data_IF_142168616382
#
_entry.id   IF_142168616382
#
_cell.length_a   1.000
_cell.length_b   1.000
_cell.length_c   1.000
_cell.angle_alpha   90.00
_cell.angle_beta   90.00
_cell.angle_gamma   90.00
#
_symmetry.space_group_name_H-M   'P 1'
#
loop_
_entity.id
_entity.type
_entity.pdbx_description
1 polymer ?
#
# COMPACT_ATOMS: atom_id res chain seq x y z
N UNK A 1 -3.73 -34.15 -18.69
CA UNK A 1 -4.76 -33.52 -19.30
C UNK A 1 -4.70 -31.94 -18.88
N UNK A 2 -4.76 -31.98 -17.41
CA UNK A 2 -4.25 -30.57 -16.79
C UNK A 2 -3.61 -30.20 -17.00
N UNK A 3 -2.14 -31.10 -16.48
CA UNK A 3 -0.56 -30.21 -16.90
C UNK A 3 -0.45 -29.29 -18.47
N UNK A 4 -1.25 -30.11 -19.37
CA UNK A 4 -1.15 -29.51 -20.65
C UNK A 4 -2.17 -28.31 -21.55
N UNK A 5 -3.55 -28.20 -20.12
CA UNK A 5 -4.55 -27.27 -20.31
C UNK A 5 -3.54 -26.23 -19.16
N UNK A 6 -3.12 -26.60 -18.82
CA UNK A 6 -2.07 -25.56 -17.49
C UNK A 6 -1.25 -24.69 -18.05
N UNK A 7 -0.12 -25.49 -19.33
CA UNK A 7 0.99 -24.83 -20.22
C UNK A 7 0.02 -24.28 -21.37
N UNK A 8 -0.66 -24.43 -21.67
CA UNK A 8 -1.50 -23.82 -23.18
C UNK A 8 -2.11 -22.29 -22.14
N UNK A 9 -2.44 -22.38 -21.11
CA UNK A 9 -3.24 -21.06 -20.43
C UNK A 9 -2.01 -20.29 -20.07
N UNK A 10 -0.75 -20.97 -19.61
CA UNK A 10 0.53 -19.73 -19.47
C UNK A 10 1.09 -19.36 -20.96
N UNK A 11 1.04 -19.79 -21.70
CA UNK A 11 1.83 -19.69 -22.58
C UNK A 11 0.36 -18.21 -23.46
N UNK A 12 -0.76 -18.71 -23.24
CA UNK A 12 -1.81 -17.90 -23.72
C UNK A 12 -1.65 -16.44 -23.14
N UNK A 13 -1.49 -16.67 -21.85
CA UNK A 13 -1.44 -15.55 -20.76
C UNK A 13 -0.03 -15.06 -21.08
N UNK A 14 1.30 -15.45 -21.32
CA UNK A 14 2.23 -14.40 -21.36
C UNK A 14 2.41 -13.97 -22.62
N UNK A 15 1.68 -14.45 -24.11
CA UNK A 15 1.31 -14.10 -25.10
C UNK A 15 0.41 -12.44 -24.72
N UNK A 16 -0.74 -12.52 -23.58
CA UNK A 16 -1.55 -11.66 -23.44
C UNK A 16 -1.08 -10.34 -22.59
N UNK A 17 0.14 -10.66 -21.28
CA UNK A 17 0.57 -10.09 -20.42
C UNK A 17 1.74 -8.79 -21.44
N UNK A 18 2.43 -9.56 -22.36
CA UNK A 18 3.85 -8.78 -22.67
C UNK A 18 2.83 -7.46 -23.78
N UNK A 19 1.44 -7.33 -24.58
CA UNK A 19 1.30 -6.17 -25.20
C UNK A 19 0.67 -5.18 -24.13
N UNK A 20 0.09 -5.83 -23.42
CA UNK A 20 -0.23 -4.90 -21.72
C UNK A 20 0.44 -4.23 -21.30
N UNK A 21 2.04 -4.54 -20.95
CA UNK A 21 3.24 -4.24 -20.16
C UNK A 21 4.19 -3.41 -21.35
N UNK A 22 4.26 -3.76 -22.27
CA UNK A 22 4.69 -3.10 -23.20
C UNK A 22 4.04 -1.23 -24.03
N UNK A 23 2.48 -1.59 -23.68
CA UNK A 23 1.56 -0.63 -24.11
C UNK A 23 1.65 0.30 -22.70
N UNK A 24 1.93 -0.49 -21.64
CA UNK A 24 2.09 0.77 -20.19
C UNK A 24 3.07 1.66 -19.80
N UNK A 25 4.25 0.72 -20.57
CA UNK A 25 5.99 1.32 -20.76
C UNK A 25 6.13 2.52 -21.83
N UNK A 26 5.62 1.88 -22.90
CA UNK A 26 5.44 3.18 -24.06
C UNK A 26 4.58 4.18 -23.61
N UNK A 27 3.69 4.29 -23.04
CA UNK A 27 2.96 5.37 -22.75
C UNK A 27 3.49 6.56 -21.65
N UNK A 28 4.54 5.28 -20.36
CA UNK A 28 5.28 6.15 -19.65
C UNK A 28 6.31 6.59 -20.22
N UNK A 29 6.56 6.19 -21.08
CA UNK A 29 7.97 7.16 -21.72
C UNK A 29 7.52 7.60 -23.14
N UNK A 30 6.13 8.20 -23.43
CA UNK A 30 5.90 9.12 -24.25
C UNK A 30 6.75 10.45 -23.71
N UNK A 31 6.94 10.89 -24.99
CA UNK A 31 7.67 12.44 -24.55
C UNK A 31 6.74 13.50 -24.33
N UNK A 32 5.44 13.66 -24.75
CA UNK A 32 4.46 13.77 -24.41
C UNK A 32 3.54 13.59 -23.32
N UNK A 33 3.39 14.61 -22.54
CA UNK A 33 1.85 14.47 -21.05
C UNK A 33 1.03 13.81 -21.90
N UNK A 34 0.48 12.46 -21.23
CA UNK A 34 -0.95 11.86 -21.63
C UNK A 34 -2.03 12.58 -21.76
N UNK A 35 -3.37 12.85 -22.61
CA UNK A 35 -4.56 13.40 -22.10
C UNK A 35 -4.78 12.20 -21.19
N UNK A 36 -5.50 13.18 -20.10
CA UNK A 36 -6.47 12.58 -18.69
C UNK A 36 -7.37 11.93 -19.28
N UNK A 37 -8.41 12.15 -19.66
CA UNK A 37 -9.65 11.80 -19.51
C UNK A 37 -9.25 10.24 -20.91
N UNK A 38 -8.87 10.34 -21.66
CA UNK A 38 -8.48 9.26 -22.65
C UNK A 38 -7.97 8.27 -21.78
N UNK A 39 -7.09 8.59 -20.83
CA UNK A 39 -6.04 7.26 -20.47
C UNK A 39 -7.02 6.92 -19.64
N UNK A 40 -7.58 7.84 -18.37
CA UNK A 40 -8.52 6.85 -17.56
C UNK A 40 -9.10 6.28 -18.20
N UNK A 41 -10.17 6.35 -19.45
CA UNK A 41 -11.06 5.59 -19.68
C UNK A 41 -10.11 4.53 -20.54
N UNK A 42 -9.23 4.42 -21.02
CA UNK A 42 -8.38 3.45 -21.66
C UNK A 42 -7.91 2.09 -20.56
N UNK A 43 -8.05 2.77 -19.39
CA UNK A 43 -7.37 1.41 -18.59
C UNK A 43 -8.74 1.18 -17.71
N UNK A 44 -9.67 1.86 -17.28
CA UNK A 44 -10.81 1.40 -16.62
C UNK A 44 -12.11 1.06 -17.29
N UNK A 45 -12.32 1.66 -18.30
CA UNK A 45 -13.13 1.30 -19.22
C UNK A 45 -13.06 -0.50 -20.10
N UNK A 46 -14.17 -1.05 -20.03
CA UNK A 46 -14.20 -2.33 -20.37
C UNK A 46 -13.86 -2.79 -21.79
N UNK A 47 -13.53 -2.13 -22.60
CA UNK A 47 -13.17 -2.09 -24.36
C UNK A 47 -11.89 -3.24 -23.73
N UNK A 48 -10.95 -3.12 -23.49
CA UNK A 48 -9.84 -3.87 -23.09
C UNK A 48 -10.26 -5.24 -21.80
N UNK A 49 -11.00 -5.35 -21.68
CA UNK A 49 -11.70 -6.22 -21.33
C UNK A 49 -11.39 -8.00 -21.36
N UNK A 50 -11.29 -8.02 -22.46
CA UNK A 50 -10.47 -9.34 -23.20
C UNK A 50 -9.15 -9.55 -22.78
N UNK A 51 -8.30 -8.07 -23.35
CA UNK A 51 -7.19 -8.01 -22.87
C UNK A 51 -6.81 -8.39 -21.62
N UNK A 52 -7.50 -7.51 -20.55
CA UNK A 52 -7.16 -7.69 -18.99
C UNK A 52 -7.95 -8.98 -18.94
N UNK A 53 -8.85 -9.29 -19.12
CA UNK A 53 -8.76 -10.96 -18.82
C UNK A 53 -8.37 -12.40 -19.53
N UNK A 54 -7.37 -11.69 -20.24
CA UNK A 54 -6.45 -12.63 -20.92
C UNK A 54 -5.61 -12.52 -19.90
N UNK A 55 -5.03 -11.37 -18.97
CA UNK A 55 -3.75 -11.17 -17.68
C UNK A 55 -4.65 -11.67 -16.43
N UNK A 56 -5.52 -12.45 -16.52
CA UNK A 56 -6.73 -13.01 -15.00
C UNK A 56 -6.21 -14.31 -15.07
N UNK A 57 -5.24 -14.89 -16.14
CA UNK A 57 -4.94 -16.23 -15.52
C UNK A 57 -3.13 -15.73 -15.65
N UNK A 58 -2.73 -16.12 -14.55
CA UNK A 58 -1.18 -15.91 -14.27
C UNK A 58 -0.88 -17.26 -13.72
N UNK A 59 1.00 -17.31 -14.01
CA UNK A 59 1.45 -18.37 -13.89
C UNK A 59 1.45 -19.65 -12.80
N UNK A 60 1.29 -20.65 -13.15
CA UNK A 60 0.91 -21.81 -11.72
C UNK A 60 1.69 -21.24 -10.35
N UNK A 61 1.31 -21.87 -9.50
CA UNK A 61 2.00 -21.15 -8.54
C UNK A 61 3.14 -21.62 -8.14
N UNK A 62 3.75 -22.97 -8.66
CA UNK A 62 5.24 -23.33 -8.72
C UNK A 62 5.72 -22.44 -9.50
N UNK A 63 5.62 -21.60 -10.78
CA UNK A 63 6.40 -21.18 -11.32
C UNK A 63 6.28 -19.77 -11.04
N UNK A 64 5.33 -19.13 -9.86
CA UNK A 64 5.04 -17.88 -9.33
C UNK A 64 6.40 -18.31 -8.44
N UNK A 65 6.33 -19.16 -7.37
CA UNK A 65 7.30 -19.31 -6.45
C UNK A 65 8.90 -19.12 -6.75
N UNK A 66 9.00 -19.93 -7.90
CA UNK A 66 10.08 -19.45 -8.83
C UNK A 66 10.79 -18.29 -9.27
N UNK A 67 9.97 -17.89 -9.90
CA UNK A 67 9.57 -15.89 -10.12
C UNK A 67 10.22 -15.79 -9.88
N UNK A 68 9.15 -15.31 -8.57
CA UNK A 68 9.41 -14.19 -7.37
C UNK A 68 10.55 -14.41 -6.30
N UNK A 69 10.77 -15.79 -5.75
CA UNK A 69 11.95 -16.03 -4.94
C UNK A 69 13.07 -15.53 -5.62
N UNK A 70 13.20 -15.76 -7.09
CA UNK A 70 15.32 -15.81 -7.61
C UNK A 70 14.95 -14.32 -8.23
N UNK A 71 13.91 -13.53 -9.11
CA UNK A 71 14.44 -12.31 -9.61
C UNK A 71 14.15 -10.97 -8.89
N UNK A 72 13.11 -11.42 -7.58
CA UNK A 72 12.11 -10.32 -7.01
C UNK A 72 13.21 -10.05 -5.47
N UNK A 73 14.20 -10.65 -5.17
CA UNK A 73 14.77 -10.84 -3.86
C UNK A 73 15.84 -9.35 -4.06
N UNK A 74 16.85 -9.17 -5.34
CA UNK A 74 17.29 -7.77 -5.05
C UNK A 74 16.56 -6.42 -5.06
N UNK A 75 15.52 -6.69 -5.22
CA UNK A 75 14.95 -5.16 -6.01
C UNK A 75 14.06 -4.63 -5.41
N UNK A 76 13.82 -5.01 -4.12
CA UNK A 76 12.59 -4.76 -3.39
C UNK A 76 12.90 -3.68 -2.66
N UNK A 77 13.62 -3.65 -1.69
CA UNK A 77 14.39 -2.33 -0.59
C UNK A 77 14.45 -1.33 -1.86
N UNK A 78 14.94 -1.14 -2.82
CA UNK A 78 15.45 -0.16 -3.99
C UNK A 78 14.34 0.39 -4.48
N UNK A 79 13.14 -0.66 -4.54
CA UNK A 79 11.89 -0.20 -5.52
C UNK A 79 11.12 0.19 -4.71
N UNK A 80 10.89 0.26 -3.18
CA UNK A 80 10.01 0.89 -2.25
C UNK A 80 10.54 1.79 -1.89
N UNK A 81 11.55 2.33 -1.39
CA UNK A 81 13.02 3.62 -1.48
C UNK A 81 12.47 4.08 -2.85
N UNK A 82 13.00 3.46 -3.81
CA UNK A 82 13.20 4.59 -5.31
C UNK A 82 11.32 5.19 -5.59
N UNK A 83 10.18 4.58 -5.02
CA UNK A 83 9.13 5.22 -5.19
C UNK A 83 8.47 5.97 -4.67
N UNK A 84 9.23 6.20 -3.12
CA UNK A 84 9.09 7.51 -2.29
C UNK A 84 10.08 8.33 -2.21
N UNK A 85 11.12 8.17 -2.75
CA UNK A 85 12.54 9.43 -2.74
C UNK A 85 11.57 10.20 -4.12
N UNK A 86 10.21 9.66 -4.44
CA UNK A 86 9.97 11.27 -5.59
C UNK A 86 9.91 12.18 -4.49
N UNK A 87 10.20 13.46 -5.11
CA UNK A 87 10.39 14.45 -3.92
C UNK A 87 9.11 14.84 -3.25
N UNK A 88 8.69 14.96 -1.54
CA UNK A 88 7.97 15.45 -1.10
C UNK A 88 6.57 16.50 -1.57
N UNK A 89 7.79 17.58 -2.34
CA UNK A 89 6.44 18.89 -2.93
C UNK A 89 5.60 17.81 -4.19
N UNK A 90 6.12 16.66 -5.08
CA UNK A 90 5.62 16.22 -5.63
C UNK A 90 4.17 15.73 -4.92
N UNK A 91 4.77 14.79 -4.10
CA UNK A 91 3.35 14.53 -3.50
C UNK A 91 2.31 15.01 -2.85
N UNK A 92 2.73 16.57 -2.20
CA UNK A 92 1.33 17.83 -2.12
C UNK A 92 0.41 17.92 -3.26
N UNK A 93 0.95 17.79 -4.66
CA UNK A 93 0.15 18.19 -5.36
C UNK A 93 -0.94 17.10 -5.64
N UNK A 94 -0.93 16.20 -5.11
CA UNK A 94 -2.14 15.16 -5.43
C UNK A 94 -2.49 14.21 -3.58
N UNK A 95 -1.68 14.30 -2.89
CA UNK A 95 -2.18 14.22 -1.54
C UNK A 95 -3.37 15.28 -0.42
N UNK A 96 -3.66 14.91 0.19
CA UNK A 96 -4.48 15.76 1.28
C UNK A 96 -3.75 16.64 2.05
N UNK A 97 -3.62 18.20 1.79
CA UNK A 97 -2.87 19.26 2.52
C UNK A 97 -2.41 18.93 3.47
N UNK A 98 -3.57 18.56 4.63
CA UNK A 98 -3.56 18.40 6.20
C UNK A 98 -2.70 16.92 6.91
N UNK A 99 -2.84 15.57 6.54
CA UNK A 99 -2.09 14.28 6.87
C UNK A 99 -1.00 13.80 5.54
N UNK A 100 -0.96 14.59 4.80
CA UNK A 100 -0.55 13.70 3.67
C UNK A 100 -0.55 12.57 3.39
N UNK A 101 -1.73 11.87 3.70
CA UNK A 101 -1.95 10.24 4.16
C UNK A 101 -2.22 9.75 2.42
N UNK A 102 -0.95 8.64 2.09
CA UNK A 102 -1.02 8.30 1.14
C UNK A 102 -0.99 6.67 1.47
N UNK A 103 -2.79 6.54 1.72
CA UNK A 103 -3.36 5.14 1.69
C UNK A 103 -4.84 5.70 1.70
N UNK A 104 -5.82 4.74 1.58
CA UNK A 104 -7.34 4.59 1.36
C UNK A 104 -7.73 5.44 2.70
N UNK A 105 -8.57 6.43 1.87
CA UNK A 105 -9.65 7.98 2.74
C UNK A 105 -11.17 6.78 2.60
N UNK A 106 -11.89 7.84 3.50
CA UNK A 106 -12.57 7.04 4.11
C UNK A 106 -13.92 8.25 3.51
N UNK A 107 -14.72 8.08 2.56
CA UNK A 107 -15.73 8.58 1.77
C UNK A 107 -16.68 8.04 1.98
N UNK A 108 -17.73 8.87 3.04
CA UNK A 108 -18.85 8.04 3.64
C UNK A 108 -19.97 8.86 3.10
N UNK A 109 -19.74 10.55 1.83
CA UNK A 109 -20.66 11.38 0.96
C UNK A 109 -19.67 11.37 -0.01
N UNK A 110 -20.65 11.75 -1.16
CA UNK A 110 -20.06 11.76 -2.50
C UNK A 110 -19.86 13.18 -2.71
N UNK A 111 -19.90 13.93 -1.68
CA UNK A 111 -19.77 15.45 -1.36
C UNK A 111 -18.57 15.81 -0.81
N UNK A 112 -18.03 14.91 -0.38
CA UNK A 112 -17.05 14.97 0.41
C UNK A 112 -15.65 15.52 -0.27
N UNK A 113 -14.74 16.19 0.53
CA UNK A 113 -13.61 16.72 -0.48
C UNK A 113 -12.37 15.40 0.26
N UNK A 114 -11.21 15.51 -0.33
CA UNK A 114 -10.46 14.54 0.04
C UNK A 114 -9.85 14.44 1.84
N UNK A 115 -9.49 15.83 1.82
CA UNK A 115 -8.95 16.28 3.12
C UNK A 115 -10.20 15.64 3.82
N UNK A 116 -11.32 15.91 4.27
CA UNK A 116 -12.76 15.33 4.86
C UNK A 116 -12.43 13.92 5.01
N UNK A 117 -12.16 13.14 3.48
CA UNK A 117 -12.20 11.84 4.23
C UNK A 117 -11.16 10.75 4.52
N UNK A 118 -9.95 11.78 4.38
CA UNK A 118 -8.82 11.85 5.09
C UNK A 118 -9.11 11.88 6.47
N UNK A 119 -9.80 12.86 7.47
CA UNK A 119 -10.24 12.98 8.71
C UNK A 119 -10.72 12.24 8.91
N UNK A 120 -11.90 11.36 8.32
CA UNK A 120 -12.61 10.20 8.46
C UNK A 120 -12.03 9.01 8.94
N UNK A 121 -11.25 8.86 8.02
CA UNK A 121 -10.25 7.66 8.12
C UNK A 121 -9.61 7.63 8.95
N UNK A 122 -8.65 9.05 9.61
CA UNK A 122 -7.88 9.14 10.70
C UNK A 122 -8.26 8.97 11.85
N UNK A 123 -9.71 9.31 12.10
CA UNK A 123 -10.66 9.30 12.99
C UNK A 123 -11.40 7.66 13.24
N UNK A 124 -11.72 7.04 12.28
CA UNK A 124 -11.66 5.65 12.53
C UNK A 124 -10.59 4.72 13.15
N UNK A 125 -9.69 5.27 12.31
CA UNK A 125 -8.14 4.27 13.18
C UNK A 125 -7.53 4.72 14.27
N UNK A 126 -8.23 6.12 14.86
CA UNK A 126 -7.96 6.59 16.58
C UNK A 126 -8.54 5.50 17.14
N UNK A 127 -9.84 5.90 16.43
CA UNK A 127 -11.14 4.75 17.62
C UNK A 127 -10.82 3.28 17.64
N UNK A 128 -9.65 2.24 16.64
CA UNK A 128 -9.32 1.73 16.66
C UNK A 128 -8.27 1.47 17.54
N UNK A 129 -7.40 2.25 17.55
CA UNK A 129 -5.90 2.31 18.55
C UNK A 129 -6.57 2.66 20.03
N UNK A 130 -7.57 3.68 19.83
CA UNK A 130 -7.76 4.02 21.60
C UNK A 130 -7.01 3.99 21.95
N UNK A 131 -6.22 5.14 21.92
CA UNK A 131 -4.53 5.09 22.57
C UNK A 131 -4.80 5.44 23.79
N UNK A 132 -4.15 5.37 25.14
CA UNK A 132 -4.24 6.05 26.15
C UNK A 132 -2.90 6.74 26.76
N UNK A 133 -3.09 7.91 27.30
CA UNK A 133 -1.56 8.40 27.99
C UNK A 133 -0.74 7.39 28.93
N UNK A 134 0.28 7.31 28.39
CA UNK A 134 1.63 6.42 28.98
C UNK A 134 1.73 4.96 28.38
N UNK A 135 0.81 4.98 27.16
CA UNK A 135 0.85 3.42 26.63
C UNK A 135 1.97 3.95 25.36
N UNK A 136 3.10 2.92 25.58
CA UNK A 136 3.88 2.82 24.25
C UNK A 136 3.31 2.37 22.65
N UNK A 137 3.07 3.45 22.27
CA UNK A 137 2.76 2.98 20.86
C UNK A 137 3.30 2.83 19.38
N UNK A 138 3.95 1.92 18.44
CA UNK A 138 4.89 2.14 17.25
C UNK A 138 3.72 1.62 16.27
N UNK A 139 4.31 2.92 15.59
CA UNK A 139 3.90 2.88 14.17
C UNK A 139 4.86 2.27 12.93
N UNK A 140 4.51 1.96 12.32
CA UNK A 140 5.05 0.60 11.20
C UNK A 140 5.13 1.27 9.80
N UNK A 141 5.85 1.93 9.66
CA UNK A 141 5.81 3.01 7.97
C UNK A 141 5.31 4.17 8.62
N UNK A 142 5.54 4.72 9.45
CA UNK A 142 5.26 5.97 10.13
C UNK A 142 4.94 7.56 8.62
N UNK A 143 5.84 7.50 7.43
CA UNK A 143 5.19 8.45 6.78
C UNK A 143 5.32 9.90 7.23
N UNK A 144 4.66 10.42 6.82
CA UNK A 144 5.08 11.92 7.54
C UNK A 144 4.74 12.63 9.15
N UNK A 145 4.04 11.46 9.71
CA UNK A 145 3.78 11.13 11.04
C UNK A 145 2.54 11.80 11.42
N UNK A 146 1.79 11.59 10.42
CA UNK A 146 0.49 12.28 10.65
C UNK A 146 -0.18 12.16 11.63
N UNK A 147 -0.44 10.30 11.94
CA UNK A 147 -1.35 9.66 12.78
C UNK A 147 -0.19 9.73 14.37
N UNK A 148 0.65 9.42 14.41
CA UNK A 148 1.45 9.96 15.25
C UNK A 148 0.64 11.20 16.12
N UNK A 149 0.77 12.50 15.04
CA UNK A 149 0.36 13.65 15.29
C UNK A 149 -1.30 13.61 15.91
N UNK A 150 -2.24 12.64 15.30
CA UNK A 150 -3.41 12.16 15.78
C UNK A 150 -3.04 11.62 17.50
N UNK A 151 -2.58 11.05 17.55
CA UNK A 151 -2.04 10.15 18.85
C UNK A 151 -2.04 10.88 19.73
N UNK A 152 -0.95 11.74 19.38
CA UNK A 152 -0.36 13.06 20.52
C UNK A 152 -1.58 14.11 20.51
N UNK A 153 -1.99 14.77 19.80
CA UNK A 153 -3.77 15.32 19.89
C UNK A 153 -4.73 14.48 21.02
N UNK A 154 -4.49 13.17 21.05
CA UNK A 154 -5.51 12.61 22.10
C UNK A 154 -4.74 12.46 23.47
N UNK A 155 -3.81 11.87 23.47
CA UNK A 155 -2.93 11.78 24.76
C UNK A 155 -2.22 12.35 25.37
N UNK A 156 -1.81 13.93 24.81
CA UNK A 156 -1.03 14.77 25.41
C UNK A 156 0.92 13.77 25.91
N UNK A 157 0.47 12.41 25.05
CA UNK A 157 1.87 11.92 25.25
C UNK A 157 2.46 11.45 24.23
N UNK A 158 3.61 12.13 23.95
CA UNK A 158 4.77 12.67 23.45
C UNK A 158 5.75 11.49 22.85
N UNK A 159 6.42 10.82 24.33
CA UNK A 159 7.48 10.25 24.53
C UNK A 159 7.38 8.75 24.51
N UNK A 160 6.27 8.28 24.53
CA UNK A 160 6.02 6.73 24.38
C UNK A 160 5.36 6.77 22.88
N UNK A 161 5.47 7.39 21.82
CA UNK A 161 5.30 7.45 20.74
C UNK A 161 6.61 7.41 19.72
N UNK A 162 6.47 5.97 19.19
CA UNK A 162 7.23 5.50 18.01
C UNK A 162 7.25 5.30 16.39
N UNK A 163 8.12 5.22 15.63
CA UNK A 163 8.02 5.60 14.22
C UNK A 163 9.14 4.81 13.87
N UNK A 164 8.70 4.33 12.86
CA UNK A 164 9.95 3.38 11.60
C UNK A 164 9.51 3.74 10.26
N UNK A 165 10.41 4.17 9.32
CA UNK A 165 10.36 4.67 8.34
C UNK A 165 11.75 4.17 7.42
N UNK A 166 11.72 4.40 6.09
CA UNK A 166 12.71 3.43 5.15
C UNK A 166 12.62 5.28 4.46
N UNK A 167 12.10 5.96 4.49
CA UNK A 167 12.68 7.67 3.87
C UNK A 167 13.46 8.53 5.28
N UNK A 168 14.37 9.03 4.26
CA UNK A 168 15.41 10.12 5.26
C UNK A 168 14.39 11.52 5.10
N UNK A 169 14.02 11.90 3.93
CA UNK A 169 13.04 12.98 3.46
C UNK A 169 11.88 13.07 4.71
N UNK A 170 11.14 11.68 4.87
CA UNK A 170 9.80 11.98 6.14
C UNK A 170 10.72 11.99 7.47
N UNK A 171 11.97 11.47 8.02
CA UNK A 171 12.71 11.98 9.22
C UNK A 171 12.70 12.93 9.40
N UNK A 172 13.71 13.87 8.35
CA UNK A 172 13.60 14.99 8.59
C UNK A 172 12.43 15.73 8.66
N UNK A 173 11.45 15.69 7.73
CA UNK A 173 10.22 16.65 8.06
C UNK A 173 9.77 16.15 9.42
N UNK A 174 9.77 14.74 9.86
CA UNK A 174 8.86 14.55 11.50
C UNK A 174 9.57 15.33 12.46
N UNK A 175 10.98 15.50 12.25
CA UNK A 175 11.78 16.26 13.21
C UNK A 175 12.03 17.75 12.94
N UNK A 176 11.75 18.53 11.98
CA UNK A 176 11.61 19.64 11.49
C UNK A 176 10.08 20.20 12.11
N UNK A 177 9.16 19.69 11.71
CA UNK A 177 7.56 19.36 12.35
C UNK A 177 6.71 19.19 13.68
N UNK A 178 7.45 17.97 13.88
CA UNK A 178 6.37 17.19 14.61
C UNK A 178 7.75 17.15 15.93
N UNK A 179 8.89 16.44 15.80
CA UNK A 179 9.88 16.20 16.92
C UNK A 179 9.88 14.21 17.81
N UNK A 180 8.83 13.47 16.96
CA UNK A 180 8.87 12.79 17.25
C UNK A 180 9.69 11.38 17.22
N UNK A 181 10.27 10.44 18.34
CA UNK A 181 10.47 9.47 18.31
C UNK A 181 10.71 8.61 17.05
N UNK A 182 11.38 8.86 15.65
CA UNK A 182 11.39 8.07 14.61
C UNK A 182 12.78 7.91 14.20
N UNK A 183 12.53 6.23 13.63
CA UNK A 183 14.17 5.58 13.64
C UNK A 183 14.02 5.43 11.81
N UNK A 184 14.84 5.47 11.46
CA UNK A 184 15.42 5.00 10.18
C UNK A 184 16.02 3.67 10.15
N UNK A 185 14.47 2.78 9.76
CA UNK A 185 14.79 1.06 9.49
C UNK A 185 13.68 0.49 8.80
N UNK A 186 14.33 -0.76 8.74
CA UNK A 186 13.45 -1.42 8.16
C UNK A 186 12.72 -2.67 9.09
N UNK A 187 11.33 -2.54 9.58
CA UNK A 187 10.12 -2.92 10.26
C UNK A 187 10.09 -4.52 9.98
N UNK A 188 10.59 -5.11 8.91
CA UNK A 188 10.33 -6.55 8.44
C UNK A 188 11.74 -7.24 8.93
N UNK A 189 12.89 -6.51 8.87
CA UNK A 189 14.04 -7.05 9.56
C UNK A 189 14.74 -6.76 10.73
N UNK A 190 13.64 -5.73 11.59
CA UNK A 190 14.44 -5.11 12.55
C UNK A 190 14.10 -6.22 13.73
N UNK A 191 14.53 -6.10 15.07
CA UNK A 191 14.19 -6.58 16.42
C UNK A 191 13.28 -5.97 16.98
N UNK A 192 12.93 -6.19 17.98
CA UNK A 192 11.78 -5.56 18.86
C UNK A 192 12.05 -6.21 20.50
N UNK A 193 12.12 -5.25 21.03
CA UNK A 193 12.02 -5.31 22.33
C UNK A 193 11.33 -6.62 23.00
N UNK A 194 10.89 -7.80 23.72
CA UNK A 194 9.90 -8.09 24.28
C UNK A 194 9.05 -7.60 25.18
N UNK A 195 8.11 -7.91 24.78
CA UNK A 195 6.81 -7.04 25.77
C UNK A 195 6.53 -5.58 26.11
N UNK A 196 7.30 -4.95 24.97
CA UNK A 196 7.87 -3.39 25.12
C UNK A 196 6.13 -2.00 24.85
N UNK A 197 5.59 -3.06 23.94
CA UNK A 197 4.45 -1.87 23.52
C UNK A 197 3.07 -2.79 23.46
N UNK A 198 2.29 -1.82 24.18
CA UNK A 198 1.30 -1.76 24.32
C UNK A 198 0.05 -1.59 23.14
N UNK A 199 0.62 -0.90 22.27
CA UNK A 199 -0.26 -1.11 21.10
C UNK A 199 1.23 -0.90 19.58
N UNK A 200 0.69 -1.49 18.42
CA UNK A 200 1.55 -1.61 17.11
C UNK A 200 0.80 -1.50 16.24
N UNK A 201 1.12 -0.67 15.44
CA UNK A 201 -0.44 -0.46 14.39
C UNK A 201 0.87 0.05 12.98
N UNK A 202 -0.12 -0.14 11.77
CA UNK A 202 0.36 0.53 10.54
C UNK A 202 -0.52 1.01 9.35
N UNK A 203 -0.35 1.69 8.62
CA UNK A 203 -1.33 1.98 7.02
C UNK A 203 -0.51 2.45 6.28
N UNK A 204 -1.01 1.55 5.06
CA UNK A 204 -0.24 1.38 3.98
C UNK A 204 0.92 1.28 3.59
N UNK A 205 1.66 0.24 4.89
CA UNK A 205 3.18 -0.34 4.24
C UNK A 205 2.75 -1.71 4.81
N UNK A 206 2.09 -2.35 5.09
CA UNK A 206 2.21 -3.88 5.56
C UNK A 206 1.86 -4.66 4.14
N UNK A 207 1.62 -4.09 2.96
CA UNK A 207 1.64 -4.30 1.71
C UNK A 207 2.66 -4.44 1.06
N UNK A 208 3.73 -4.12 1.80
CA UNK A 208 5.14 -3.81 1.19
C UNK A 208 5.82 -5.55 1.88
N UNK A 209 5.21 -6.19 2.98
CA UNK A 209 6.13 -7.04 3.47
C UNK A 209 5.29 -8.25 2.56
N UNK A 210 6.79 -9.00 2.09
CA UNK A 210 6.13 -10.68 1.39
C UNK A 210 5.74 -11.02 1.87
N UNK A 211 4.70 -12.64 0.89
CA UNK A 211 3.98 -13.89 1.51
C UNK A 211 5.26 -14.72 2.67
N UNK A 212 6.62 -14.46 2.30
CA UNK A 212 7.45 -15.51 3.30
C UNK A 212 7.90 -14.57 4.27
N UNK A 213 7.90 -13.46 4.63
CA UNK A 213 7.96 -12.72 5.74
C UNK A 213 6.94 -12.46 6.64
N UNK A 214 5.59 -12.53 6.33
CA UNK A 214 4.79 -11.91 7.19
C UNK A 214 4.83 -13.25 8.45
N UNK A 215 4.49 -14.25 8.08
CA UNK A 215 4.64 -14.82 9.25
C UNK A 215 5.69 -15.01 10.51
N UNK A 216 6.91 -14.72 9.79
CA UNK A 216 8.43 -14.51 10.82
C UNK A 216 8.15 -13.13 11.58
N UNK A 217 7.41 -12.09 10.59
CA UNK A 217 7.28 -10.41 11.12
C UNK A 217 6.32 -10.63 12.42
N UNK A 218 5.07 -11.42 12.34
CA UNK A 218 4.18 -11.26 12.80
C UNK A 218 4.08 -12.38 14.36
N UNK A 219 5.28 -13.07 14.18
CA UNK A 219 6.36 -14.23 15.16
C UNK A 219 6.49 -12.84 16.39
N UNK A 220 7.15 -11.60 15.29
CA UNK A 220 8.15 -10.67 16.29
C UNK A 220 7.51 -9.79 16.95
N UNK A 221 6.32 -9.08 16.25
CA UNK A 221 4.98 -8.21 16.61
C UNK A 221 4.31 -8.86 18.13
N UNK A 222 4.14 -10.06 17.67
CA UNK A 222 3.32 -11.18 18.68
C UNK A 222 4.37 -10.89 20.15
N UNK A 223 5.45 -11.00 19.83
CA UNK A 223 6.30 -10.78 20.75
C UNK A 223 7.18 -9.81 21.97
N UNK A 224 6.74 -8.20 20.95
CA UNK A 224 6.84 -7.27 21.06
C UNK A 224 5.51 -6.44 22.03
N UNK A 225 4.29 -7.15 21.45
CA UNK A 225 3.60 -6.91 22.55
C UNK A 225 3.77 -6.88 23.57
N UNK A 226 2.80 -6.50 24.84
CA UNK A 226 2.72 -6.87 25.94
C UNK A 226 1.32 -7.93 25.77
N UNK A 227 0.96 -8.49 27.13
CA UNK A 227 -0.29 -9.23 27.35
C UNK A 227 -1.31 -8.47 27.40
N UNK A 228 -2.58 -8.62 26.16
CA UNK A 228 -3.73 -7.55 25.92
C UNK A 228 -3.45 -7.03 25.06
N UNK A 229 -1.94 -6.66 24.31
CA UNK A 229 -1.97 -5.55 23.60
C UNK A 229 -2.16 -5.31 22.14
N UNK A 230 -2.13 -5.27 21.09
CA UNK A 230 -2.81 -4.57 20.06
C UNK A 230 -1.98 -4.65 18.97
N UNK A 231 -2.39 -5.02 17.97
CA UNK A 231 -1.65 -5.10 16.15
C UNK A 231 -2.91 -4.39 15.50
N UNK A 232 -3.02 -2.95 14.95
CA UNK A 232 -3.87 -2.55 14.72
C UNK A 232 -3.23 -2.38 12.99
N UNK A 233 -3.90 -3.25 12.05
CA UNK A 233 -3.44 -2.88 10.49
C UNK A 233 -4.73 -2.61 9.35
N UNK A 234 -4.31 -1.11 8.82
CA UNK A 234 -4.80 -0.91 7.26
C UNK A 234 -3.87 -1.07 6.12
N UNK A 235 -4.56 -2.18 5.61
CA UNK A 235 -3.79 -2.51 4.43
C UNK A 235 -4.80 -3.35 2.92
N UNK A 236 -3.90 -3.40 2.11
CA UNK A 236 -4.77 -3.95 1.19
C UNK A 236 -4.29 -5.51 1.04
N UNK A 237 -4.60 -5.96 0.46
CA UNK A 237 -4.40 -7.33 -0.21
C UNK A 237 -5.55 -8.05 -0.79
N UNK A 238 -4.90 -9.07 -2.07
CA UNK A 238 -5.38 -10.01 -3.03
C UNK A 238 -6.70 -10.70 -2.39
N UNK A 239 -7.85 -10.46 -3.17
CA UNK A 239 -9.24 -11.25 -2.53
C UNK A 239 -9.20 -12.71 -2.33
N UNK A 240 -8.28 -12.98 -3.21
CA UNK A 240 -8.19 -14.48 -3.68
C UNK A 240 -6.49 -14.97 -3.88
N UNK A 241 -6.14 -16.34 -4.32
CA UNK A 241 -4.83 -16.48 -4.55
C UNK A 241 -4.53 -15.69 -6.12
N UNK A 242 -5.61 -16.03 -6.66
CA UNK A 242 -5.50 -15.84 -8.62
C UNK A 242 -5.21 -14.61 -9.31
N UNK A 243 -4.61 -13.56 -8.84
CA UNK A 243 -5.01 -12.26 -9.63
C UNK A 243 -3.35 -11.13 -10.34
N UNK A 244 -3.60 -11.43 -11.67
CA UNK A 244 -2.40 -11.05 -12.77
C UNK A 244 -1.99 -9.39 -12.84
N UNK A 245 -3.20 -8.87 -12.56
CA UNK A 245 -3.23 -7.64 -13.29
C UNK A 245 -2.30 -6.59 -12.13
N UNK A 246 -2.68 -7.35 -10.63
CA UNK A 246 -1.69 -6.67 -9.40
C UNK A 246 0.05 -6.88 -9.74
N UNK A 247 0.41 -8.01 -10.30
CA UNK A 247 1.66 -8.15 -10.59
C UNK A 247 1.76 -7.04 -11.70
N UNK A 248 1.19 -6.53 -12.68
CA UNK A 248 1.95 -5.14 -13.59
C UNK A 248 1.90 -3.80 -12.84
N UNK A 249 1.36 -3.81 -11.99
CA UNK A 249 1.50 -2.85 -10.67
C UNK A 249 2.60 -2.84 -10.31
N UNK A 250 2.81 -3.99 -9.44
CA UNK A 250 3.82 -4.28 -8.79
C UNK A 250 5.49 -4.34 -9.49
N UNK A 251 5.51 -4.62 -10.48
CA UNK A 251 6.20 -4.83 -12.08
C UNK A 251 6.34 -3.57 -11.99
N UNK A 252 5.77 -2.35 -12.55
CA UNK A 252 6.31 -1.07 -12.97
C UNK A 252 6.14 0.25 -11.93
N UNK A 253 5.29 -0.27 -10.67
CA UNK A 253 5.34 0.74 -10.04
C UNK A 253 6.42 0.38 -8.98
N UNK A 254 5.71 -0.55 -8.41
CA UNK A 254 6.53 -1.14 -6.89
C UNK A 254 7.05 -2.23 -7.38
N UNK A 255 8.24 -2.27 -7.86
CA UNK A 255 9.38 -3.39 -8.39
C UNK A 255 9.82 -4.30 -7.11
N UNK A 256 9.31 -5.25 -6.97
CA UNK A 256 9.98 -6.44 -6.21
C UNK A 256 8.86 -6.90 -5.01
N UNK A 257 7.15 -6.07 -5.15
CA UNK A 257 6.25 -6.01 -4.13
C UNK A 257 5.75 -7.30 -4.84
N UNK A 258 4.58 -8.36 -3.77
CA UNK A 258 4.54 -9.45 -4.19
C UNK A 258 3.35 -9.31 -3.32
N UNK A 259 1.80 -9.14 -3.68
CA UNK A 259 0.56 -8.99 -2.50
C UNK A 259 0.26 -10.91 -1.98
N UNK A 260 -0.13 -10.86 -0.96
CA UNK A 260 -0.71 -12.25 0.14
C UNK A 260 -2.02 -12.09 -0.36
N UNK A 261 -2.37 -13.28 -0.52
CA UNK A 261 -4.05 -13.35 -0.37
C UNK A 261 -4.51 -12.97 1.53
N UNK A 262 -6.17 -12.38 1.45
CA UNK A 262 -6.34 -12.48 2.67
C UNK A 262 -6.45 -13.36 3.21
N UNK A 263 -6.59 -15.00 2.81
CA UNK A 263 -7.16 -16.01 3.49
C UNK A 263 -5.23 -16.68 4.02
N UNK A 264 -4.23 -16.12 3.47
CA UNK A 264 -2.97 -16.30 4.15
C UNK A 264 -2.82 -15.57 5.06
N UNK A 265 -3.25 -14.44 5.08
CA UNK A 265 -2.75 -13.26 6.00
C UNK A 265 -3.72 -13.92 7.53
N UNK A 266 -4.66 -14.15 6.89
CA UNK A 266 -5.76 -14.76 8.04
C UNK A 266 -5.22 -16.01 9.19
N UNK A 267 -4.28 -17.11 8.32
CA UNK A 267 -3.46 -18.36 8.63
C UNK A 267 -2.15 -17.62 9.32
N UNK A 268 -1.45 -16.81 8.68
CA UNK A 268 -0.22 -16.07 9.57
C UNK A 268 -0.87 -15.68 10.68
N UNK A 269 -1.47 -14.51 10.68
CA UNK A 269 -2.17 -14.18 12.37
C UNK A 269 -2.45 -15.24 12.98
N UNK A 270 -2.78 -16.26 12.68
CA UNK A 270 -3.76 -17.04 13.79
C UNK A 270 -3.03 -18.13 14.22
N UNK A 271 -1.74 -18.29 13.29
CA UNK A 271 -0.26 -19.31 13.22
C UNK A 271 0.56 -18.73 14.39
N UNK A 272 0.45 -17.07 14.67
CA UNK A 272 0.84 -16.52 15.17
C UNK A 272 0.96 -16.08 16.44
N UNK A 273 -0.39 -16.50 16.89
CA UNK A 273 -1.18 -16.17 18.41
C UNK A 273 -2.28 -15.56 18.57
N UNK A 274 -2.35 -14.71 17.13
CA UNK A 274 -3.29 -12.96 17.35
C UNK A 274 -5.09 -13.47 17.45
N UNK A 275 -5.41 -12.82 18.24
CA UNK A 275 -7.21 -12.92 18.04
C UNK A 275 -8.08 -11.44 17.38
N UNK A 276 -8.48 -12.31 16.50
CA UNK A 276 -8.93 -10.82 15.85
C UNK A 276 -10.23 -10.41 16.39
N UNK A 277 -10.25 -8.62 16.90
CA UNK A 277 -11.00 -8.83 17.86
C UNK A 277 -12.01 -7.69 16.60
N UNK A 278 -11.61 -7.07 15.69
CA UNK A 278 -12.15 -6.53 14.41
C UNK A 278 -11.52 -6.29 13.24
N UNK A 279 -13.14 -6.56 12.11
CA UNK A 279 -12.96 -6.43 10.53
C UNK A 279 -13.61 -5.76 9.84
N UNK A 280 -12.87 -4.95 9.28
CA UNK A 280 -13.89 -4.23 7.92
C UNK A 280 -13.10 -3.79 6.72
N UNK A 281 -14.08 -3.43 6.15
CA UNK A 281 -13.55 -3.48 4.41
C UNK A 281 -13.87 -2.12 4.33
N UNK A 282 -13.19 -1.55 3.20
CA UNK A 282 -13.19 -0.21 2.45
C UNK A 282 -12.83 0.28 1.35
N UNK A 283 -13.37 1.03 0.13
CA UNK A 283 -12.84 1.50 -0.96
C UNK A 283 -11.91 2.24 -1.05
N UNK A 284 -11.46 2.18 -1.98
CA UNK A 284 -10.09 2.89 -2.26
C UNK A 284 -10.37 3.44 -3.39
N UNK A 285 -11.59 3.09 -4.66
CA UNK A 285 -11.93 3.94 -5.61
C UNK A 285 -11.93 5.19 -5.88
N UNK A 286 -12.58 5.78 -4.56
CA UNK A 286 -12.80 7.09 -4.33
C UNK A 286 -11.50 8.23 -4.64
N UNK A 287 -10.49 7.68 -3.39
CA UNK A 287 -9.37 8.00 -3.20
C UNK A 287 -8.98 8.13 -4.36
N UNK A 288 -8.58 6.73 -5.12
CA UNK A 288 -7.42 6.61 -6.14
C UNK A 288 -8.22 7.84 -7.61
N UNK A 289 -9.72 8.18 -7.61
CA UNK A 289 -9.88 9.07 -8.71
C UNK A 289 -9.56 10.52 -7.84
N UNK A 290 -9.58 10.92 -6.73
CA UNK A 290 -8.91 12.53 -5.95
C UNK A 290 -7.71 12.78 -6.37
N UNK A 291 -7.22 11.40 -6.33
CA UNK A 291 -5.94 11.33 -6.70
C UNK A 291 -4.85 11.80 -7.94
N UNK A 292 -5.87 10.85 -8.72
CA UNK A 292 -6.15 11.58 -9.99
C UNK A 292 -6.31 12.40 -10.54
N UNK A 293 -7.24 13.15 -10.29
CA UNK A 293 -7.93 14.52 -10.46
C UNK A 293 -7.11 15.85 -9.51
N UNK A 294 -6.50 15.55 -8.98
CA UNK A 294 -5.74 16.71 -8.30
C UNK A 294 -4.36 16.64 -9.15
N UNK A 295 -3.47 15.21 -9.38
CA UNK A 295 -2.66 15.53 -9.98
C UNK A 295 -2.79 15.60 -11.53
N UNK A 296 -3.95 15.75 -12.10
CA UNK A 296 -4.17 16.32 -13.41
C UNK A 296 -4.19 18.04 -13.80
N UNK A 297 -5.01 18.43 -12.17
CA UNK A 297 -5.10 20.23 -12.29
C UNK A 297 -3.88 20.50 -11.96
N UNK A 298 -2.91 19.81 -11.39
CA UNK A 298 -1.32 20.36 -11.31
C UNK A 298 -0.37 19.89 -12.07
N UNK A 299 -0.76 19.21 -13.32
CA UNK A 299 -0.48 18.81 -14.52
C UNK A 299 1.18 19.84 -14.68
N UNK A 300 1.14 20.89 -15.00
CA UNK A 300 2.55 21.66 -15.42
C UNK A 300 3.44 21.67 -14.33
N UNK A 301 2.99 21.82 -12.52
CA UNK A 301 3.85 21.82 -11.75
C UNK A 301 3.99 20.72 -11.31
N UNK A 302 3.25 19.51 -11.80
CA UNK A 302 3.93 18.04 -12.04
C UNK A 302 5.19 17.86 -12.68
N UNK A 303 5.39 17.99 -14.10
CA UNK A 303 5.93 17.96 -15.38
C UNK A 303 7.64 18.66 -14.70
N UNK A 304 7.24 19.90 -14.02
CA UNK A 304 7.97 20.85 -13.80
C UNK A 304 9.14 20.12 -12.57
N UNK A 305 8.84 19.22 -11.58
CA UNK A 305 9.13 18.91 -10.52
C UNK A 305 9.81 17.15 -10.70
N UNK A 306 8.86 16.86 -11.53
CA UNK A 306 9.36 15.13 -11.54
C UNK A 306 9.96 15.05 -13.16
N UNK A 307 9.43 16.05 -14.02
CA UNK A 307 9.11 15.06 -15.55
C UNK A 307 7.87 14.71 -16.13
N UNK A 308 8.08 14.60 -17.51
CA UNK A 308 7.00 14.10 -18.13
C UNK A 308 6.68 12.88 -17.81
N UNK A 309 8.28 11.83 -17.76
CA UNK A 309 7.73 10.40 -17.77
C UNK A 309 7.27 9.82 -16.38
N UNK A 310 7.52 10.64 -15.15
CA UNK A 310 7.14 10.15 -13.86
C UNK A 310 6.14 10.67 -13.74
N UNK A 311 5.38 11.93 -14.31
CA UNK A 311 4.12 12.36 -14.74
C UNK A 311 3.05 11.55 -15.06
N UNK A 312 3.41 10.92 -16.61
CA UNK A 312 2.44 10.03 -17.26
C UNK A 312 2.88 8.54 -16.52
N UNK A 313 3.77 8.08 -15.97
CA UNK A 313 3.43 7.44 -15.12
C UNK A 313 2.56 6.96 -13.70
N UNK A 314 2.61 8.32 -12.95
CA UNK A 314 1.07 8.43 -12.22
C UNK A 314 0.30 8.56 -12.42
N UNK A 315 -0.45 8.83 -13.99
CA UNK A 315 -1.55 8.75 -14.44
C UNK A 315 -2.01 7.45 -14.93
N UNK A 316 -0.81 6.56 -15.19
CA UNK A 316 -1.27 4.59 -15.39
C UNK A 316 -1.65 4.57 -14.00
N UNK A 317 -0.78 4.84 -13.12
CA UNK A 317 -0.85 3.99 -11.95
C UNK A 317 -2.27 3.82 -11.30
N UNK A 318 -2.71 5.47 -11.32
CA UNK A 318 -4.16 5.40 -10.57
C UNK A 318 -5.28 4.73 -11.24
N UNK A 319 -5.55 4.99 -12.52
CA UNK A 319 -6.38 4.41 -13.24
C UNK A 319 -5.98 2.74 -13.46
N UNK A 320 -5.32 2.18 -13.56
CA UNK A 320 -5.11 0.79 -13.00
C UNK A 320 -5.41 -0.12 -11.91
N UNK A 321 -5.38 1.18 -10.70
CA UNK A 321 -5.39 0.57 -9.15
C UNK A 321 -6.47 0.67 -8.97
N UNK A 322 -7.21 2.08 -9.79
CA UNK A 322 -8.83 1.87 -9.02
C UNK A 322 -9.18 0.47 -10.46
N UNK A 323 -9.01 0.27 -11.45
CA UNK A 323 -9.09 -0.84 -11.64
C UNK A 323 -9.10 -2.04 -11.21
N UNK A 324 -8.20 -2.59 -10.44
CA UNK A 324 -8.01 -3.80 -9.59
C UNK A 324 -8.94 -3.33 -8.24
N UNK A 325 -9.13 -2.45 -8.13
CA UNK A 325 -9.87 -2.34 -6.69
C UNK A 325 -11.65 -2.62 -7.04
N UNK A 326 -11.96 -1.69 -8.60
CA UNK A 326 -13.53 -2.10 -9.15
C UNK A 326 -13.98 -3.64 -9.42
N UNK A 327 -12.74 -4.42 -9.70
CA UNK A 327 -12.99 -5.23 -10.26
C UNK A 327 -12.86 -6.36 -8.95
N UNK A 328 -12.81 -6.51 -7.62
CA UNK A 328 -12.88 -7.03 -6.74
C UNK A 328 -11.40 -7.84 -6.52
N UNK A 329 -10.54 -7.46 -7.15
CA UNK A 329 -8.97 -8.32 -6.95
C UNK A 329 -8.59 -7.96 -5.70
N UNK A 330 -8.61 -6.83 -4.94
CA UNK A 330 -7.70 -6.59 -4.09
C UNK A 330 -9.11 -5.72 -2.82
N UNK A 331 -9.14 -5.90 -1.33
CA UNK A 331 -9.50 -5.17 -1.17
C UNK A 331 -8.97 -4.92 0.05
N UNK A 332 -9.15 -3.28 0.45
CA UNK A 332 -8.58 -2.93 1.91
C UNK A 332 -9.47 -3.04 3.03
N UNK A 333 -8.42 -3.38 4.05
CA UNK A 333 -8.78 -4.20 5.53
C UNK A 333 -8.37 -3.28 6.49
N UNK A 334 -9.58 -2.96 7.60
CA UNK A 334 -8.79 -2.29 9.13
C UNK A 334 -9.23 -3.91 10.16
N UNK A 335 -8.13 -4.25 10.73
CA UNK A 335 -7.89 -5.08 11.33
C UNK A 335 -7.42 -4.52 12.77
N UNK A 336 -8.35 -5.25 13.88
CA UNK A 336 -7.73 -5.40 15.57
C UNK A 336 -7.26 -6.81 15.62
N UNK A 337 -6.01 -6.80 16.01
CA UNK A 337 -5.51 -8.34 16.59
C UNK A 337 -4.91 -8.08 18.02
N UNK A 338 -5.50 -8.83 18.71
CA UNK A 338 -4.92 -9.16 20.18
C UNK A 338 -4.17 -9.84 20.22
N UNK A 339 -2.91 -9.88 21.64
CA UNK A 339 -2.26 -10.92 21.97
C UNK A 339 -3.19 -11.07 23.52
N UNK A 340 -3.09 -12.26 23.61
CA UNK A 340 -4.07 -12.73 24.92
C UNK A 340 -2.93 -13.30 25.63
#
# INVERSE_FOLDING_TARGET
MNTFINLLRFLFKAVSYGPVYATALSRIRNPQPLDPEENWEYWTKSRNALLMKALDNYPPAYLRKYLVNRKLKRRHEVGISAHYDVSNDFYQLFLDEKYMFYSCADFYHSWETLEQAQQNKADFILDLINPKPGEKILELGCGWGAMLQRIYEATGDKDNLFGFTLSKEQIAYIKENHGFNVTFTNFITSSYPKEAFDKIYSIGAWEHVRPHEIPGLLSKLYNALKPGGKLIQHFFCLSDEEFPIVMLVGQIFFPGSVLSSYQFQKEAWQDAGFWLTHESTHDYRATLKAWYDNLVANKDKAIELVGVETYNKYLIFFPISWRVFNEGQTKVYRLVLEKH
#
